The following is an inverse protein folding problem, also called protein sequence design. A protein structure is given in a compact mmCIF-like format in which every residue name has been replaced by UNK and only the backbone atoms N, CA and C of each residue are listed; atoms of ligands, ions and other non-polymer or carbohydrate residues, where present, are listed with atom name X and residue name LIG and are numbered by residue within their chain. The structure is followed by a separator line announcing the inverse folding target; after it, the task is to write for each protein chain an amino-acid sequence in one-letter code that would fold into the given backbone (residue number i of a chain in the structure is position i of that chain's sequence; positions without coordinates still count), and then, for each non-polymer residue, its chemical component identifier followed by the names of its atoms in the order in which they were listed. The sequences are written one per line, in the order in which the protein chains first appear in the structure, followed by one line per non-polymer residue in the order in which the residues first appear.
data_IF_960025751590
#
_entry.id   IF_960025751590
#
_cell.length_a   1.000
_cell.length_b   1.000
_cell.length_c   1.000
_cell.angle_alpha   90.00
_cell.angle_beta   90.00
_cell.angle_gamma   90.00
#
_symmetry.space_group_name_H-M   'P 1'
#
loop_
_entity.id
_entity.type
_entity.pdbx_description
1 polymer ?
#
# COMPACT_ATOMS: atom_id res chain seq x y z
N UNK A 1 22.74 -3.77 11.90
CA UNK A 1 21.80 -3.11 13.11
C UNK A 1 21.18 -4.52 14.17
N UNK A 2 21.28 -4.47 15.51
CA UNK A 2 21.13 -5.16 16.32
C UNK A 2 19.43 -5.28 16.02
N UNK A 3 18.38 -6.22 16.07
CA UNK A 3 16.90 -6.60 16.05
C UNK A 3 16.37 -5.75 17.03
N UNK A 4 16.95 -5.91 18.10
CA UNK A 4 15.79 -4.82 19.16
C UNK A 4 16.13 -3.23 18.69
N UNK A 5 16.57 -2.60 18.02
CA UNK A 5 17.03 -1.43 17.60
C UNK A 5 15.77 -1.44 16.23
N UNK A 6 15.75 -2.32 15.42
CA UNK A 6 15.15 -1.93 14.39
C UNK A 6 13.81 -2.12 14.96
N UNK A 7 13.38 -3.10 15.71
CA UNK A 7 12.17 -3.20 16.45
C UNK A 7 11.61 -2.30 17.13
N UNK A 8 12.08 -1.82 17.56
CA UNK A 8 12.12 -0.04 18.16
C UNK A 8 12.10 1.04 17.71
N UNK A 9 12.50 1.27 16.51
CA UNK A 9 12.39 1.96 15.07
C UNK A 9 11.41 2.15 14.53
N UNK A 10 11.07 0.73 14.29
CA UNK A 10 9.38 0.52 13.34
C UNK A 10 8.23 0.73 14.36
N UNK A 11 7.95 0.55 15.62
CA UNK A 11 7.88 0.82 16.43
C UNK A 11 7.15 2.06 16.96
N UNK A 12 8.50 3.37 16.75
CA UNK A 12 8.51 4.39 16.92
C UNK A 12 7.82 5.49 15.60
N UNK A 13 7.90 5.37 14.26
CA UNK A 13 7.64 5.14 13.28
C UNK A 13 5.82 4.82 13.23
N UNK A 14 5.58 3.89 13.56
CA UNK A 14 4.14 3.39 14.35
C UNK A 14 3.37 3.99 14.92
N UNK A 15 3.84 4.08 15.87
CA UNK A 15 3.29 5.77 16.51
C UNK A 15 2.98 7.02 16.05
N UNK A 16 3.89 7.11 15.38
CA UNK A 16 4.44 8.22 14.84
C UNK A 16 2.90 8.69 13.55
N UNK A 17 2.88 7.79 12.70
CA UNK A 17 2.26 7.75 11.53
C UNK A 17 0.86 7.25 12.02
N UNK A 18 0.38 6.44 13.45
CA UNK A 18 -0.94 6.67 14.05
C UNK A 18 -1.37 7.97 14.76
N UNK A 19 -0.67 8.81 15.23
CA UNK A 19 -0.87 10.02 15.52
C UNK A 19 -1.30 11.20 14.57
N UNK A 20 -0.04 10.99 12.95
CA UNK A 20 -0.33 11.95 12.01
C UNK A 20 -1.96 11.14 11.14
N UNK A 21 -2.55 10.33 11.79
CA UNK A 21 -3.57 9.79 10.66
C UNK A 21 -2.30 9.15 9.25
N UNK A 22 -1.62 9.21 9.24
CA UNK A 22 -0.65 8.54 7.85
C UNK A 22 -0.88 7.13 7.41
N UNK A 23 -2.25 6.85 7.38
CA UNK A 23 -2.25 5.43 6.32
C UNK A 23 -1.43 4.68 5.12
N UNK A 24 -1.16 5.93 4.08
CA UNK A 24 -0.18 4.82 3.41
C UNK A 24 1.44 4.56 4.09
N UNK A 25 2.01 5.50 5.11
CA UNK A 25 3.38 5.06 5.56
C UNK A 25 3.13 4.10 6.45
N UNK A 26 2.01 4.09 7.42
CA UNK A 26 1.03 3.00 8.42
C UNK A 26 1.11 1.55 7.74
N UNK A 27 0.83 1.59 6.89
CA UNK A 27 0.55 0.40 5.95
C UNK A 27 1.91 -0.23 5.44
N UNK A 28 2.89 0.78 4.93
CA UNK A 28 4.10 0.70 5.15
C UNK A 28 5.17 0.57 5.94
N UNK A 29 5.33 0.45 7.33
CA UNK A 29 5.42 0.17 8.69
C UNK A 29 5.09 -1.42 8.79
N UNK A 30 3.59 -1.39 8.83
CA UNK A 30 3.72 -2.83 9.00
C UNK A 30 4.15 -3.88 8.24
N UNK A 31 4.50 -3.78 6.50
CA UNK A 31 4.99 -4.54 6.01
C UNK A 31 6.16 -4.52 6.42
N UNK A 32 6.92 -3.36 6.51
CA UNK A 32 8.48 -3.78 7.02
C UNK A 32 8.75 -4.34 8.02
N UNK A 33 7.90 -4.34 9.11
CA UNK A 33 8.09 -5.08 10.48
C UNK A 33 7.49 -6.64 10.09
N UNK A 34 6.72 -6.83 9.19
CA UNK A 34 6.10 -8.07 8.45
C UNK A 34 7.71 -8.78 7.77
N UNK A 35 8.15 -8.32 6.89
CA UNK A 35 9.98 -8.14 6.67
C UNK A 35 10.85 -8.70 7.40
N UNK A 36 11.08 -8.23 8.43
CA UNK A 36 11.51 -8.34 9.57
C UNK A 36 11.34 -9.53 10.53
N UNK A 37 10.15 -10.08 10.75
CA UNK A 37 9.48 -10.89 11.11
C UNK A 37 9.65 -12.44 10.70
N UNK A 38 10.02 -12.09 9.17
CA UNK A 38 9.97 -13.08 7.83
C UNK A 38 11.42 -13.34 8.27
N UNK A 39 12.59 -12.29 8.34
CA UNK A 39 13.91 -12.22 8.00
C UNK A 39 14.15 -13.02 9.43
N UNK A 40 13.36 -13.44 10.60
CA UNK A 40 13.81 -14.47 11.66
C UNK A 40 13.19 -15.29 11.66
N UNK A 41 12.54 -15.88 10.72
CA UNK A 41 11.55 -17.21 10.42
C UNK A 41 10.37 -16.91 11.06
N UNK A 42 9.42 -16.00 11.78
CA UNK A 42 8.26 -15.95 12.37
C UNK A 42 7.18 -15.98 11.60
N UNK A 43 6.00 -16.21 12.06
CA UNK A 43 5.06 -15.70 11.40
C UNK A 43 4.77 -14.46 11.29
N UNK A 44 4.55 -13.60 9.75
CA UNK A 44 4.54 -12.37 9.56
C UNK A 44 2.92 -11.79 9.29
N UNK A 45 2.42 -13.17 8.85
CA UNK A 45 0.49 -13.05 8.26
C UNK A 45 0.35 -11.81 8.72
N UNK A 46 -0.11 -11.70 10.06
CA UNK A 46 -0.97 -10.84 10.15
C UNK A 46 -0.41 -9.25 10.37
N UNK A 47 0.66 -9.18 10.26
CA UNK A 47 1.28 -8.03 10.04
C UNK A 47 0.93 -7.42 8.48
N UNK A 48 1.34 -8.56 7.45
CA UNK A 48 0.68 -8.23 6.37
C UNK A 48 -0.43 -7.85 5.99
N UNK A 49 -1.38 -8.32 6.70
CA UNK A 49 -2.98 -8.24 6.60
C UNK A 49 -2.97 -6.75 7.08
N UNK A 50 -2.43 -6.45 8.05
CA UNK A 50 -2.55 -4.91 8.72
C UNK A 50 -2.07 -4.08 7.53
N UNK A 51 -0.78 -4.19 7.03
CA UNK A 51 -0.55 -3.07 5.88
C UNK A 51 -1.19 -3.30 4.99
N UNK A 52 -1.55 -4.11 4.44
CA UNK A 52 -2.71 -4.57 3.26
C UNK A 52 -3.89 -3.54 3.80
N UNK A 53 -4.68 -3.49 4.93
CA UNK A 53 -5.91 -2.97 5.19
C UNK A 53 -5.75 -1.27 5.19
N UNK A 54 -4.30 -1.10 6.03
CA UNK A 54 -4.01 0.81 6.14
C UNK A 54 -3.82 1.26 4.63
N UNK A 55 -3.28 0.71 3.60
CA UNK A 55 -3.16 1.29 2.27
C UNK A 55 -4.05 1.36 1.59
N UNK A 56 -5.19 -0.41 1.46
CA UNK A 56 -6.58 -0.09 1.07
C UNK A 56 -7.32 1.33 1.47
N UNK A 57 -7.00 1.46 2.97
CA UNK A 57 -7.76 2.33 3.20
C UNK A 57 -7.36 3.91 2.77
N UNK A 58 -6.26 3.98 2.81
CA UNK A 58 -5.25 5.25 2.07
C UNK A 58 -5.84 5.32 0.67
N UNK A 59 -5.81 4.07 0.06
CA UNK A 59 -6.28 4.11 -1.51
C UNK A 59 -8.02 4.88 -1.76
N UNK A 60 -8.63 4.46 -0.56
CA UNK A 60 -10.15 4.71 -0.86
C UNK A 60 -10.22 6.37 -0.63
N UNK A 61 -9.12 6.71 0.60
CA UNK A 61 -9.56 8.59 0.62
C UNK A 61 -8.94 8.94 -0.48
N UNK A 62 -7.82 8.38 -1.43
CA UNK A 62 -7.53 9.11 -2.52
C UNK A 62 -8.93 9.31 -3.94
N UNK A 63 -9.32 7.99 -3.76
CA UNK A 63 -10.34 7.71 -4.49
C UNK A 63 -11.82 8.65 -4.26
N UNK A 64 -11.85 9.39 -3.49
CA UNK A 64 -13.18 10.35 -2.62
C UNK A 64 -12.72 11.81 -3.48
N UNK A 65 -11.21 11.83 -3.36
CA UNK A 65 -11.13 13.04 -4.14
C UNK A 65 -11.21 12.82 -5.46
N UNK A 66 -10.71 11.99 -6.33
CA UNK A 66 -10.91 11.66 -7.84
C UNK A 66 -12.66 11.96 -7.85
N UNK A 67 -13.43 11.48 -7.11
CA UNK A 67 -15.17 11.44 -6.95
C UNK A 67 -15.26 12.96 -6.61
N UNK A 68 -15.23 13.67 -5.90
CA UNK A 68 -14.78 15.23 -6.07
C UNK A 68 -14.65 16.46 -7.22
N UNK A 69 -13.61 15.73 -7.97
CA UNK A 69 -13.08 16.31 -8.95
C UNK A 69 -13.47 16.11 -10.26
N UNK A 70 -14.87 15.54 -10.17
CA UNK A 70 -15.66 14.66 -11.38
C UNK A 70 -14.26 14.00 -12.75
N UNK A 71 -13.68 13.14 -11.54
CA UNK A 71 -12.23 11.81 -12.56
C UNK A 71 -13.27 11.19 -12.85
N UNK A 72 -13.52 10.55 -14.28
CA UNK A 72 -14.66 9.14 -14.56
C UNK A 72 -13.56 8.53 -14.92
N UNK A 73 -12.28 8.37 -15.21
CA UNK A 73 -11.22 7.57 -15.67
C UNK A 73 -9.89 7.46 -15.09
N UNK A 74 -9.15 6.43 -14.31
CA UNK A 74 -8.18 6.25 -13.61
C UNK A 74 -7.32 5.57 -14.47
N UNK A 75 -6.11 5.57 -14.39
CA UNK A 75 -4.94 4.61 -14.51
C UNK A 75 -3.79 4.03 -13.47
N UNK A 76 -3.75 2.83 -13.59
CA UNK A 76 -2.71 2.33 -12.69
C UNK A 76 -1.70 2.80 -12.79
N UNK A 77 -0.60 3.62 -12.31
CA UNK A 77 0.87 4.01 -12.37
C UNK A 77 1.71 3.55 -11.58
N UNK A 78 2.20 2.39 -12.03
CA UNK A 78 3.90 1.66 -11.62
C UNK A 78 4.80 2.36 -11.51
N UNK A 79 5.69 2.30 -10.15
CA UNK A 79 7.01 2.28 -10.09
C UNK A 79 7.93 1.59 -10.67
N UNK A 80 8.98 2.11 -11.04
CA UNK A 80 9.84 1.44 -12.63
C UNK A 80 10.66 -0.28 -11.64
N UNK A 81 10.69 0.06 -10.40
CA UNK A 81 11.18 -1.25 -9.66
C UNK A 81 9.69 -2.23 -9.05
N UNK A 82 8.78 -1.90 -9.70
CA UNK A 82 7.33 -2.65 -9.35
C UNK A 82 7.60 -4.27 -9.37
N UNK A 83 7.36 -4.88 -8.56
CA UNK A 83 7.02 -6.61 -8.66
C UNK A 83 6.68 -6.44 -9.74
N UNK A 84 6.59 -8.47 -10.40
CA UNK A 84 6.18 -8.88 -11.88
C UNK A 84 4.55 -8.75 -11.79
N UNK A 85 3.77 -8.73 -10.57
CA UNK A 85 2.48 -8.80 -10.49
C UNK A 85 2.01 -7.30 -10.46
N UNK A 86 2.20 -6.35 -10.27
CA UNK A 86 1.88 -4.87 -10.02
C UNK A 86 2.07 -4.64 -11.66
N UNK A 87 3.34 -4.51 -12.16
CA UNK A 87 3.90 -4.61 -13.14
C UNK A 87 3.09 -4.67 -14.41
N UNK A 88 2.19 -5.73 -14.52
CA UNK A 88 1.20 -5.98 -15.04
C UNK A 88 0.07 -5.14 -15.50
N UNK A 89 -0.22 -4.48 -14.13
CA UNK A 89 -1.43 -3.44 -14.11
C UNK A 89 -1.04 -1.85 -14.67
N UNK A 90 0.50 -2.06 -15.16
CA UNK A 90 0.92 -0.52 -15.42
C UNK A 90 -0.14 -0.13 -16.77
N UNK A 91 -0.60 1.61 -16.71
CA UNK A 91 -0.95 1.79 -18.09
C UNK A 91 -2.88 1.14 -17.89
N UNK A 92 -3.15 0.53 -17.36
CA UNK A 92 -4.29 -0.26 -16.93
C UNK A 92 -5.86 1.08 -17.03
N UNK A 93 -6.36 1.25 -17.57
CA UNK A 93 -7.15 2.60 -17.34
C UNK A 93 -8.89 1.45 -17.04
N UNK A 94 -9.15 1.91 -16.36
CA UNK A 94 -10.58 1.86 -15.28
C UNK A 94 -11.15 3.01 -15.31
N UNK A 95 -12.64 2.89 -15.15
CA UNK A 95 -13.70 4.03 -14.79
C UNK A 95 -13.62 4.36 -13.17
N UNK A 96 -13.65 5.24 -12.86
CA UNK A 96 -14.47 5.52 -11.44
C UNK A 96 -14.35 4.31 -10.65
N UNK A 97 -15.79 4.13 -11.06
CA UNK A 97 -16.87 2.63 -10.95
C UNK A 97 -16.90 1.92 -10.56
N UNK A 98 -15.69 1.08 -11.82
CA UNK A 98 -15.05 0.11 -11.32
C UNK A 98 -13.98 -0.34 -10.65
N UNK A 99 -13.25 1.14 -9.98
CA UNK A 99 -12.18 0.65 -9.20
C UNK A 99 -12.58 0.99 -8.26
N UNK A 100 -13.80 1.46 -7.40
CA UNK A 100 -14.24 1.47 -5.88
C UNK A 100 -15.45 0.07 -5.86
N UNK A 101 -15.49 -0.48 -7.06
CA UNK A 101 -15.89 -1.57 -6.78
C UNK A 101 -15.29 -3.03 -6.79
N UNK A 102 -13.72 -3.13 -7.45
CA UNK A 102 -13.11 -4.29 -7.95
C UNK A 102 -11.52 -3.77 -7.19
N UNK A 103 -11.72 -2.50 -6.61
CA UNK A 103 -10.02 -2.73 -5.75
C UNK A 103 -8.72 -2.97 -6.40
N UNK A 104 -8.83 -2.85 -7.67
CA UNK A 104 -7.30 -2.99 -7.70
C UNK A 104 -5.88 -2.58 -7.02
N UNK A 105 -6.28 -1.91 -6.39
CA UNK A 105 -5.15 -1.13 -5.94
C UNK A 105 -5.61 -0.94 -4.11
N UNK A 106 -4.52 -1.59 -2.98
CA UNK A 106 -3.21 -1.96 -3.41
C UNK A 106 -3.29 -3.05 -3.98
N UNK A 107 -2.40 -4.31 -4.46
CA UNK A 107 -2.51 -5.08 -4.89
C UNK A 107 -2.09 -6.44 -3.68
N UNK A 108 -2.89 -7.38 -3.38
CA UNK A 108 -2.90 -8.13 -2.00
C UNK A 108 -1.31 -9.29 -2.34
N UNK A 109 -1.41 -9.18 -3.53
CA UNK A 109 -0.28 -10.38 -3.73
C UNK A 109 1.28 -9.69 -3.91
N UNK A 110 0.85 -8.34 -3.77
CA UNK A 110 1.84 -7.33 -3.83
C UNK A 110 3.12 -8.00 -3.24
N UNK A 111 5.05 -8.22 -4.15
CA UNK A 111 5.96 -9.24 -3.02
C UNK A 111 6.86 -7.83 -2.96
N UNK A 112 6.66 -6.82 -2.91
CA UNK A 112 7.14 -5.43 -2.33
C UNK A 112 7.43 -5.67 -1.13
N UNK A 113 9.18 -5.16 -0.16
CA UNK A 113 9.06 -5.22 1.28
C UNK A 113 7.98 -4.71 1.89
N UNK A 114 7.72 -2.97 1.37
CA UNK A 114 7.60 -2.10 1.88
C UNK A 114 5.59 -2.16 1.45
N UNK A 115 4.99 -3.43 0.76
CA UNK A 115 3.56 -3.32 0.48
C UNK A 115 3.95 -2.44 -1.07
N UNK A 116 2.43 -2.90 -1.53
CA UNK A 116 2.10 -2.09 -2.56
C UNK A 116 2.13 -0.34 -2.63
N UNK A 117 2.84 0.03 -4.15
CA UNK A 117 3.69 1.44 -3.93
C UNK A 117 2.88 2.31 -5.37
N UNK A 118 1.94 0.78 -5.85
CA UNK A 118 1.55 1.67 -7.71
C UNK A 118 0.57 2.65 -7.03
N UNK A 119 -0.15 3.86 -7.70
CA UNK A 119 -1.16 4.47 -7.32
C UNK A 119 -2.17 5.05 -8.58
N UNK A 120 -3.39 5.57 -8.68
CA UNK A 120 -4.34 5.81 -9.21
C UNK A 120 -3.97 6.98 -10.15
N UNK A 121 -3.87 7.48 -10.90
CA UNK A 121 -3.74 8.86 -11.99
C UNK A 121 -5.25 8.97 -12.67
N UNK A 122 -5.66 10.42 -13.20
CA UNK A 122 -6.30 10.64 -14.22
C UNK A 122 -5.81 10.39 -15.76
N UNK A 123 -6.75 9.18 -15.99
CA UNK A 123 -6.39 9.04 -17.23
C UNK A 123 -6.78 10.34 -18.04
N UNK A 124 -6.13 10.59 -19.26
CA UNK A 124 -6.26 11.42 -20.24
C UNK A 124 -6.72 10.59 -21.37
#
# INVERSE_FOLDING_TARGET
MNSDKQWKYLNQDLQKYIKENNLYSLGGTYYEMAEFLKSEGKDDSKLRDLGYKMKAKAVNEHLTNYKNLDVSNLEIITTENSCPVCKKLNSKTFSLKEVLSSSPLPVRECSFFCGCRCVYGPAV
#
